data_IF_971875671408
#
_entry.id   IF_971875671408
#
_cell.length_a   1.000
_cell.length_b   1.000
_cell.length_c   1.000
_cell.angle_alpha   90.00
_cell.angle_beta   90.00
_cell.angle_gamma   90.00
#
_symmetry.space_group_name_H-M   'P 1'
#
loop_
_entity.id
_entity.type
_entity.pdbx_description
1 polymer ?
#
# COMPACT_ATOMS: atom_id res chain seq x y z
N UNK A 1 -16.65 7.68 13.12
CA UNK A 1 -15.56 6.73 12.72
C UNK A 1 -14.60 6.66 12.33
N UNK A 2 -13.35 7.63 12.23
CA UNK A 2 -12.62 7.90 11.59
C UNK A 2 -11.32 6.46 12.19
N UNK A 3 -11.33 5.56 10.47
CA UNK A 3 -10.27 4.99 10.70
C UNK A 3 -9.11 5.47 10.84
N UNK A 4 -8.33 6.04 11.43
CA UNK A 4 -6.93 6.31 11.00
C UNK A 4 -5.70 5.40 10.40
N UNK A 5 -5.08 5.89 9.23
CA UNK A 5 -4.46 4.88 8.56
C UNK A 5 -3.28 4.80 9.22
N UNK A 6 -3.03 3.51 9.60
CA UNK A 6 -2.46 2.39 10.39
C UNK A 6 -0.71 3.40 9.92
N UNK A 7 -0.21 4.15 10.32
CA UNK A 7 1.10 4.74 9.91
C UNK A 7 2.63 3.65 10.25
N UNK A 8 2.20 2.66 10.96
CA UNK A 8 2.88 1.84 11.51
C UNK A 8 3.32 0.30 10.80
N UNK A 9 2.61 -0.02 9.94
CA UNK A 9 2.86 -0.91 9.36
C UNK A 9 3.09 -1.15 7.94
N UNK A 10 3.68 -0.60 7.01
CA UNK A 10 4.16 -0.90 5.83
C UNK A 10 5.17 -1.63 5.10
N UNK A 11 6.13 -1.98 6.39
CA UNK A 11 7.06 -3.30 6.56
C UNK A 11 5.97 -4.47 6.32
N UNK A 12 5.04 -4.75 7.31
CA UNK A 12 4.36 -5.91 7.95
C UNK A 12 3.27 -6.01 6.38
N UNK A 13 2.73 -5.63 5.61
CA UNK A 13 2.27 -5.65 4.18
C UNK A 13 3.50 -6.28 3.45
N UNK A 14 4.77 -5.72 3.36
CA UNK A 14 5.46 -6.47 2.29
C UNK A 14 6.32 -7.91 2.71
N UNK A 15 6.32 -7.96 4.41
CA UNK A 15 6.71 -8.99 4.73
C UNK A 15 5.14 -9.94 5.06
N UNK A 16 4.23 -9.83 4.48
CA UNK A 16 3.20 -10.59 4.49
C UNK A 16 3.50 -11.11 2.72
N UNK A 17 3.48 -10.46 2.06
CA UNK A 17 3.59 -10.46 0.28
C UNK A 17 4.66 -11.50 0.13
N UNK A 18 6.33 -10.74 1.01
CA UNK A 18 7.19 -12.14 0.66
C UNK A 18 6.89 -13.56 1.62
N UNK A 19 6.17 -13.37 2.79
CA UNK A 19 5.13 -14.68 3.01
C UNK A 19 5.11 -15.84 3.08
N UNK A 20 3.71 -14.96 1.71
CA UNK A 20 2.62 -15.78 1.07
C UNK A 20 3.43 -15.81 -0.26
N UNK A 21 4.54 -15.78 -0.54
CA UNK A 21 4.88 -15.76 -2.18
C UNK A 21 4.03 -14.68 -2.98
N UNK A 22 3.44 -13.92 -2.39
CA UNK A 22 2.63 -13.05 -3.63
C UNK A 22 3.57 -11.98 -4.24
N UNK A 23 3.75 -11.54 -5.27
CA UNK A 23 4.44 -10.84 -5.80
C UNK A 23 4.47 -8.95 -5.72
N UNK A 24 5.92 -8.63 -5.11
CA UNK A 24 6.01 -7.43 -5.26
C UNK A 24 5.60 -6.24 -5.86
N UNK A 25 3.99 -6.44 -6.03
CA UNK A 25 4.11 -5.05 -7.52
C UNK A 25 3.03 -4.13 -6.38
N UNK A 26 3.15 -2.98 -7.15
CA UNK A 26 1.85 -2.22 -6.56
C UNK A 26 0.76 -2.08 -6.26
N UNK A 27 -0.30 -3.06 -7.66
CA UNK A 27 -1.62 -3.60 -7.08
C UNK A 27 -1.58 -4.43 -5.96
N UNK A 28 -0.93 -5.88 -5.87
CA UNK A 28 -0.80 -6.55 -4.24
C UNK A 28 -0.45 -5.52 -3.13
N UNK A 29 0.41 -4.89 -3.14
CA UNK A 29 0.56 -4.23 -2.10
C UNK A 29 -0.72 -3.41 -1.66
N UNK A 30 -1.54 -2.79 -2.75
CA UNK A 30 -2.70 -1.64 -2.26
C UNK A 30 -3.77 -2.79 -1.92
N UNK A 31 -4.03 -3.63 -2.54
CA UNK A 31 -4.99 -4.71 -2.41
C UNK A 31 -4.83 -4.87 -1.03
N UNK A 32 -3.32 -5.46 -0.40
CA UNK A 32 -3.26 -5.85 0.90
C UNK A 32 -3.52 -4.87 2.01
N UNK A 33 -3.14 -3.51 1.28
CA UNK A 33 -3.50 -2.42 2.39
C UNK A 33 -4.93 -1.98 2.62
N UNK A 34 -5.58 -1.94 1.34
CA UNK A 34 -7.04 -1.62 1.05
C UNK A 34 -8.02 -2.86 1.53
N UNK A 35 -7.34 -3.62 1.64
CA UNK A 35 -8.32 -5.07 2.11
C UNK A 35 -9.33 -5.30 0.97
N UNK A 36 -8.31 -4.97 -0.21
CA UNK A 36 -9.39 -5.39 -1.41
C UNK A 36 -10.53 -3.88 -1.95
N UNK A 37 -10.50 -3.29 -1.26
CA UNK A 37 -11.07 -2.05 -1.45
C UNK A 37 -10.21 -1.09 -1.70
N UNK A 38 -9.32 -0.78 -2.63
CA UNK A 38 -9.01 0.06 -3.26
C UNK A 38 -9.26 1.21 -4.00
N UNK A 39 -8.84 2.54 -3.56
CA UNK A 39 -9.49 3.08 -3.92
C UNK A 39 -8.80 3.38 -5.70
N UNK A 40 -10.03 4.25 -6.64
CA UNK A 40 -9.78 4.26 -8.04
C UNK A 40 -8.57 5.05 -7.70
N UNK A 41 -8.52 6.14 -6.96
CA UNK A 41 -7.66 6.95 -6.91
C UNK A 41 -7.25 7.56 -5.75
N UNK A 42 -5.50 7.45 -5.49
CA UNK A 42 -4.92 7.85 -4.50
C UNK A 42 -4.76 9.16 -4.11
N UNK A 43 -4.41 10.41 -3.31
CA UNK A 43 -4.21 11.28 -3.10
C UNK A 43 -2.84 11.64 -2.61
N UNK A 44 -2.17 12.76 -3.08
CA UNK A 44 -0.55 13.41 -3.27
C UNK A 44 -0.44 12.56 -1.67
N UNK A 45 -1.21 12.77 -0.90
CA UNK A 45 -1.11 12.53 0.48
C UNK A 45 -0.92 11.14 0.90
N UNK A 46 -1.83 9.69 0.41
CA UNK A 46 -1.60 8.85 0.78
C UNK A 46 -1.02 8.34 -0.23
N UNK A 47 -0.18 8.40 -1.63
CA UNK A 47 0.50 8.04 -2.26
C UNK A 47 1.88 8.19 -1.70
N UNK A 48 2.37 9.55 -1.15
CA UNK A 48 3.33 9.65 -0.23
C UNK A 48 3.65 8.59 1.02
N UNK A 49 2.70 8.26 1.48
CA UNK A 49 2.61 7.16 2.36
C UNK A 49 3.18 5.90 1.82
N UNK A 50 2.78 5.21 0.75
CA UNK A 50 3.16 4.18 0.39
C UNK A 50 4.66 4.00 0.22
N UNK A 51 5.38 3.04 0.34
CA UNK A 51 6.83 2.61 -0.25
C UNK A 51 7.52 3.23 -1.43
N UNK A 52 8.58 3.64 -1.45
CA UNK A 52 8.78 4.13 -2.60
C UNK A 52 8.76 3.31 -3.62
N UNK A 53 9.18 2.11 -3.80
CA UNK A 53 9.77 1.39 -4.45
C UNK A 53 7.59 1.06 -5.25
N UNK A 54 6.54 1.65 -4.45
CA UNK A 54 5.04 1.06 -4.93
C UNK A 54 4.81 2.82 -5.17
N UNK A 55 5.71 3.67 -5.35
CA UNK A 55 5.14 5.27 -5.42
C UNK A 55 5.20 5.51 -7.21
N UNK A 56 3.81 5.55 -7.50
CA UNK A 56 3.90 6.32 -8.92
C UNK A 56 4.86 7.55 -9.06
N UNK A 57 5.94 7.40 -9.67
CA UNK A 57 6.77 8.55 -9.85
C UNK A 57 6.11 9.36 -10.73
N UNK A 58 5.38 10.44 -10.42
CA UNK A 58 4.76 11.70 -11.25
C UNK A 58 5.97 12.51 -11.94
N UNK A 59 6.17 11.99 -12.88
CA UNK A 59 7.14 12.69 -13.57
C UNK A 59 7.06 14.44 -13.83
#
# INVERSE_FOLDING_TARGET
MASNPQHGNKDGIKEMMVKFNIPLTRENYLDLAYMGDVPEELSAEEEAELPEEFQIQQE
#
